data_IF_584902135168
#
_entry.id   IF_584902135168
#
_cell.length_a   1.000
_cell.length_b   1.000
_cell.length_c   1.000
_cell.angle_alpha   90.00
_cell.angle_beta   90.00
_cell.angle_gamma   90.00
#
_symmetry.space_group_name_H-M   'P 1'
#
loop_
_entity.id
_entity.type
_entity.pdbx_description
1 polymer ?
#
# COMPACT_ATOMS: atom_id res chain seq x y z
N UNK A 1 -10.53 5.60 24.59
CA UNK A 1 -9.57 4.50 23.76
C UNK A 1 -8.48 3.88 25.05
N UNK A 2 -8.68 2.95 25.47
CA UNK A 2 -7.87 2.63 26.44
C UNK A 2 -5.94 3.08 26.29
N UNK A 3 -5.71 2.73 25.22
CA UNK A 3 -4.84 2.98 24.62
C UNK A 3 -4.28 4.41 24.31
N UNK A 4 -5.05 5.42 24.33
CA UNK A 4 -4.93 6.96 23.92
C UNK A 4 -4.77 7.50 25.59
N UNK A 5 -5.35 7.32 26.17
CA UNK A 5 -5.24 7.33 27.36
C UNK A 5 -4.39 7.55 28.43
N UNK A 6 -3.60 5.95 27.96
CA UNK A 6 -1.96 5.71 29.03
C UNK A 6 -1.45 6.23 28.61
N UNK A 7 -1.39 7.03 27.22
CA UNK A 7 -0.68 8.24 26.26
C UNK A 7 -0.81 9.58 27.05
N UNK A 8 -1.57 9.86 27.61
CA UNK A 8 -1.77 11.14 27.95
C UNK A 8 -2.80 11.77 26.82
N UNK A 9 -3.30 11.26 25.85
CA UNK A 9 -3.99 12.20 24.71
C UNK A 9 -5.47 11.08 25.04
N UNK A 10 -6.45 12.56 24.04
CA UNK A 10 -7.50 12.20 23.91
C UNK A 10 -7.36 11.54 21.81
N UNK A 11 -8.91 10.63 22.14
CA UNK A 11 -8.85 10.74 20.81
C UNK A 11 -8.93 11.62 19.68
N UNK A 12 -9.76 13.19 19.34
CA UNK A 12 -9.23 14.14 19.21
C UNK A 12 -8.36 14.19 18.54
N UNK A 13 -7.08 14.62 19.81
CA UNK A 13 -5.50 14.66 19.41
C UNK A 13 -4.93 14.19 18.85
N UNK A 14 -5.03 12.39 19.19
CA UNK A 14 -4.78 11.41 17.98
C UNK A 14 -5.00 11.76 16.78
N UNK A 15 -6.21 11.69 16.17
CA UNK A 15 -7.00 12.00 15.00
C UNK A 15 -5.78 13.39 14.54
N UNK A 16 -5.83 14.03 15.07
CA UNK A 16 -5.25 15.69 14.50
C UNK A 16 -3.53 15.34 14.21
N UNK A 17 -3.11 14.64 15.74
CA UNK A 17 -1.80 14.17 15.38
C UNK A 17 -1.48 13.34 13.75
N UNK A 18 -2.33 12.46 13.37
CA UNK A 18 -2.51 11.48 12.30
C UNK A 18 -2.48 12.52 11.00
N UNK A 19 -3.75 13.44 11.14
CA UNK A 19 -3.63 14.07 9.90
C UNK A 19 -2.33 14.98 9.31
N UNK A 20 -1.58 15.49 10.61
CA UNK A 20 -0.66 16.64 10.68
C UNK A 20 0.88 15.44 10.29
N UNK A 21 0.65 13.99 10.27
CA UNK A 21 1.52 13.35 9.78
C UNK A 21 1.54 13.45 8.15
N UNK A 22 0.12 12.78 7.81
CA UNK A 22 -0.12 13.14 6.58
C UNK A 22 0.49 13.75 5.49
N UNK A 23 0.27 15.18 6.08
CA UNK A 23 0.54 16.67 5.61
C UNK A 23 2.38 16.50 5.84
N UNK A 24 2.96 16.22 6.60
CA UNK A 24 4.39 16.13 6.58
C UNK A 24 5.03 15.09 5.71
N UNK A 25 4.60 14.28 5.63
CA UNK A 25 4.71 13.27 5.14
C UNK A 25 4.59 12.90 3.44
N UNK A 26 3.61 13.88 3.22
CA UNK A 26 3.13 13.29 2.03
C UNK A 26 2.20 11.95 1.41
N UNK A 27 1.54 11.69 3.02
CA UNK A 27 1.70 10.01 2.51
C UNK A 27 1.28 9.56 3.49
N UNK A 28 0.27 7.99 4.25
CA UNK A 28 -0.55 7.98 4.59
C UNK A 28 0.43 7.25 6.04
N UNK A 29 0.07 7.76 7.04
CA UNK A 29 1.32 7.50 7.85
C UNK A 29 1.42 6.60 9.04
N UNK A 30 0.64 5.30 8.53
CA UNK A 30 0.70 4.23 9.05
C UNK A 30 1.16 2.95 7.94
N UNK A 31 1.43 2.09 8.00
CA UNK A 31 1.95 0.60 6.82
C UNK A 31 0.94 0.09 6.73
N UNK A 32 0.87 0.09 5.05
CA UNK A 32 -0.79 -0.63 4.12
C UNK A 32 0.08 -2.12 4.42
N UNK A 33 -0.47 -3.08 5.38
CA UNK A 33 0.21 -3.99 5.63
C UNK A 33 -1.16 -5.62 5.01
N UNK A 34 -2.09 -4.83 4.78
CA UNK A 34 -3.74 -5.15 4.51
C UNK A 34 -3.42 -5.05 3.00
N UNK A 35 -3.26 -6.05 2.13
CA UNK A 35 -3.73 -6.45 0.39
C UNK A 35 -5.13 -5.66 0.60
N UNK A 36 -5.90 -4.65 -0.92
CA UNK A 36 -7.02 -4.76 -1.25
C UNK A 36 -7.32 -6.59 -2.09
N UNK A 37 -8.61 -6.65 -2.49
CA UNK A 37 -8.78 -7.26 -3.22
C UNK A 37 -8.25 -8.16 -4.71
N UNK A 38 -7.72 -6.72 -5.89
CA UNK A 38 -7.37 -6.58 -6.58
C UNK A 38 -5.69 -7.18 -6.61
N UNK A 39 -5.20 -6.63 -5.54
CA UNK A 39 -3.70 -7.31 -4.98
C UNK A 39 -3.31 -8.33 -4.38
N UNK A 40 -4.72 -9.26 -4.13
CA UNK A 40 -4.77 -10.59 -3.88
C UNK A 40 -4.67 -11.34 -5.06
N UNK A 41 -5.59 -11.08 -5.80
CA UNK A 41 -6.08 -11.76 -6.97
C UNK A 41 -4.54 -11.96 -7.28
N UNK A 42 -3.87 -10.74 -8.09
CA UNK A 42 -2.55 -10.51 -8.80
C UNK A 42 -1.48 -11.46 -8.02
N UNK A 43 -1.53 -11.58 -6.45
CA UNK A 43 -0.71 -12.19 -6.11
C UNK A 43 -0.91 -13.88 -6.15
N UNK A 44 -2.25 -14.55 -6.06
CA UNK A 44 -2.78 -15.78 -6.91
C UNK A 44 -2.27 -15.93 -7.94
N UNK A 45 -2.02 -14.78 -9.03
CA UNK A 45 -2.17 -14.80 -10.38
C UNK A 45 -0.41 -15.28 -10.49
N UNK A 46 0.43 -14.47 -10.09
CA UNK A 46 1.71 -14.74 -9.61
C UNK A 46 2.13 -16.28 -9.46
N UNK A 47 0.83 -16.65 -8.36
CA UNK A 47 1.51 -18.26 -8.05
C UNK A 47 1.76 -19.18 -9.57
N UNK A 48 1.38 -18.97 -10.50
CA UNK A 48 1.27 -19.46 -11.52
C UNK A 48 1.76 -19.23 -12.50
N UNK A 49 3.34 -18.48 -12.75
CA UNK A 49 3.61 -18.16 -14.01
C UNK A 49 4.04 -18.80 -14.91
N UNK A 50 3.22 -20.11 -15.26
CA UNK A 50 3.59 -20.19 -16.90
C UNK A 50 1.98 -19.94 -17.44
N UNK A 51 1.09 -18.85 -16.61
CA UNK A 51 -0.22 -18.05 -17.45
C UNK A 51 0.37 -16.54 -17.48
N UNK A 52 1.57 -16.42 -17.05
CA UNK A 52 1.69 -14.72 -16.89
C UNK A 52 3.02 -14.80 -18.52
N UNK A 53 2.72 -13.64 -19.51
CA UNK A 53 3.00 -12.81 -20.24
C UNK A 53 5.14 -13.08 -19.88
N UNK A 54 5.99 -13.84 -20.77
CA UNK A 54 7.61 -13.73 -20.49
C UNK A 54 7.86 -12.85 -21.58
N UNK A 55 8.83 -11.97 -20.95
CA UNK A 55 9.51 -10.53 -22.18
C UNK A 55 11.02 -11.23 -22.14
N UNK A 56 11.42 -11.35 -22.89
CA UNK A 56 13.34 -11.55 -23.20
C UNK A 56 13.91 -10.21 -22.78
N UNK A 57 13.53 -8.64 -22.77
CA UNK A 57 14.09 -7.85 -22.08
C UNK A 57 12.89 -6.43 -21.85
N UNK A 58 13.71 -5.45 -21.06
CA UNK A 58 12.83 -4.20 -20.81
C UNK A 58 12.32 -3.68 -22.00
N UNK A 59 12.66 -3.82 -23.10
CA UNK A 59 12.30 -2.75 -24.49
C UNK A 59 11.23 -3.76 -24.75
N UNK A 60 11.10 -5.22 -24.82
CA UNK A 60 10.28 -5.74 -25.12
C UNK A 60 8.95 -6.08 -24.53
N UNK A 61 9.11 -5.25 -22.86
CA UNK A 61 8.05 -5.34 -21.87
C UNK A 61 7.10 -4.16 -22.13
N UNK A 62 7.91 -2.57 -22.09
CA UNK A 62 7.77 -1.78 -22.47
C UNK A 62 6.90 -1.51 -23.73
N UNK A 63 7.10 -2.46 -24.84
CA UNK A 63 6.13 -2.00 -25.87
C UNK A 63 4.79 -2.85 -26.02
N UNK A 64 4.99 -4.19 -25.19
CA UNK A 64 3.62 -4.31 -24.56
C UNK A 64 2.88 -3.76 -23.62
N UNK A 65 3.06 -2.81 -22.90
CA UNK A 65 2.59 -2.45 -21.86
C UNK A 65 2.38 -0.76 -22.36
N UNK A 66 2.66 -0.43 -23.24
CA UNK A 66 2.51 1.02 -23.73
C UNK A 66 3.55 2.31 -23.48
N UNK A 67 4.35 2.12 -22.59
CA UNK A 67 4.87 2.57 -22.05
C UNK A 67 6.61 2.97 -22.38
#
# INVERSE_FOLDING_TARGET
MKVFERLGLTEAEAIRIFYAKVDLHQGIPIPLMIPNAHTRDAFEEAKHPKKLPSFKNFRALRRHIGT
#
